data_IF_179217379900
#
_entry.id   IF_179217379900
#
_cell.length_a   1.000
_cell.length_b   1.000
_cell.length_c   1.000
_cell.angle_alpha   90.00
_cell.angle_beta   90.00
_cell.angle_gamma   90.00
#
_symmetry.space_group_name_H-M   'P 1'
#
loop_
_entity.id
_entity.type
_entity.pdbx_description
1 polymer ?
#
# COMPACT_ATOMS: atom_id res chain seq x y z
N UNK A 1 25.15 79.19 -25.02
CA UNK A 1 25.90 78.07 -24.00
C UNK A 1 24.36 76.78 -23.93
N UNK A 2 24.81 76.17 -24.70
CA UNK A 2 24.18 74.96 -24.29
C UNK A 2 24.49 73.39 -23.01
N UNK A 3 24.16 73.53 -22.28
CA UNK A 3 24.39 72.71 -21.13
C UNK A 3 24.12 70.94 -21.51
N UNK A 4 24.87 70.23 -21.80
CA UNK A 4 24.41 69.10 -21.94
C UNK A 4 24.44 68.08 -20.34
N UNK A 5 23.23 67.32 -20.15
CA UNK A 5 23.11 66.69 -18.84
C UNK A 5 23.57 65.26 -19.44
N UNK A 6 24.36 65.40 -18.66
CA UNK A 6 24.76 63.58 -18.74
C UNK A 6 23.28 62.58 -17.45
N UNK A 7 22.70 62.19 -18.16
CA UNK A 7 22.19 60.96 -17.34
C UNK A 7 22.79 59.61 -17.50
N UNK A 8 23.38 59.25 -16.02
CA UNK A 8 24.20 58.01 -15.91
C UNK A 8 22.91 56.85 -15.50
N UNK A 9 22.37 55.99 -15.77
CA UNK A 9 21.62 54.92 -15.81
C UNK A 9 22.48 53.85 -15.39
N UNK A 10 22.18 53.72 -13.94
CA UNK A 10 22.54 52.86 -13.08
C UNK A 10 21.73 51.21 -13.58
N UNK A 11 22.24 50.76 -13.62
CA UNK A 11 22.40 48.73 -13.78
C UNK A 11 21.88 48.34 -12.97
N UNK A 12 21.08 48.60 -12.08
CA UNK A 12 20.69 47.27 -10.89
C UNK A 12 20.90 46.00 -11.40
N UNK A 13 21.96 45.40 -11.59
CA UNK A 13 21.87 43.82 -11.43
C UNK A 13 21.16 43.30 -10.23
N UNK A 14 20.18 43.03 -10.73
CA UNK A 14 19.60 41.47 -9.47
C UNK A 14 20.24 40.42 -9.52
N UNK A 15 21.14 39.76 -9.06
CA UNK A 15 21.70 38.67 -8.77
C UNK A 15 19.90 38.41 -7.89
N UNK A 16 19.58 37.27 -8.84
CA UNK A 16 18.74 36.10 -8.40
C UNK A 16 19.91 35.24 -7.90
N UNK A 17 19.75 35.39 -6.72
CA UNK A 17 20.01 34.04 -5.36
C UNK A 17 19.44 32.53 -6.26
N UNK A 18 19.48 32.17 -6.87
CA UNK A 18 19.20 30.68 -7.24
C UNK A 18 19.28 29.72 -6.07
N UNK A 19 18.62 30.17 -5.05
CA UNK A 19 18.39 28.89 -3.57
C UNK A 19 18.59 27.31 -4.26
N UNK A 20 20.03 26.87 -4.22
CA UNK A 20 20.15 25.80 -4.75
C UNK A 20 19.18 25.09 -3.52
N UNK A 21 17.78 24.08 -4.15
CA UNK A 21 16.87 23.41 -3.50
C UNK A 21 17.54 21.86 -2.79
N UNK A 22 17.06 22.36 -1.57
CA UNK A 22 17.77 21.56 -0.40
C UNK A 22 17.52 19.79 -1.15
N UNK A 23 18.90 19.13 -1.72
CA UNK A 23 18.64 17.60 -2.30
C UNK A 23 17.62 16.91 -1.48
N UNK A 24 17.57 16.72 -0.35
CA UNK A 24 16.78 15.99 0.67
C UNK A 24 15.23 16.64 0.38
N UNK A 25 14.77 17.67 0.51
CA UNK A 25 13.70 18.19 -0.02
C UNK A 25 12.87 17.54 -1.14
N UNK A 26 14.07 17.30 -2.19
CA UNK A 26 13.41 17.10 -3.63
C UNK A 26 13.60 15.71 -3.67
N UNK A 27 14.05 15.10 -2.69
CA UNK A 27 13.81 13.45 -2.83
C UNK A 27 12.57 13.37 -1.94
N UNK A 28 12.64 13.74 -0.99
CA UNK A 28 11.74 13.49 -0.49
C UNK A 28 9.90 13.72 -1.20
N UNK A 29 9.86 15.20 -1.64
CA UNK A 29 8.62 15.56 -3.14
C UNK A 29 9.13 14.27 -3.90
N UNK A 30 10.04 13.98 -4.73
CA UNK A 30 9.60 12.95 -5.64
C UNK A 30 9.71 11.72 -5.23
N UNK A 31 9.76 11.19 -4.00
CA UNK A 31 9.38 9.75 -3.26
C UNK A 31 7.65 10.14 -3.30
N UNK A 32 7.30 11.19 -2.56
CA UNK A 32 5.96 11.41 -1.86
C UNK A 32 5.21 11.06 -2.91
N UNK A 33 5.29 11.85 -3.88
CA UNK A 33 4.31 12.31 -5.50
C UNK A 33 4.45 11.18 -6.13
N UNK A 34 5.57 10.55 -6.76
CA UNK A 34 5.79 10.14 -8.16
C UNK A 34 5.94 8.62 -7.63
N UNK A 35 6.44 8.07 -6.01
CA UNK A 35 5.79 6.27 -5.58
C UNK A 35 4.99 6.40 -4.75
N UNK A 36 4.63 7.05 -3.35
CA UNK A 36 4.21 6.55 -2.44
C UNK A 36 2.72 6.87 -2.70
N UNK A 37 2.43 8.25 -3.12
CA UNK A 37 1.33 8.77 -3.26
C UNK A 37 0.53 8.31 -4.36
N UNK A 38 1.25 7.72 -5.34
CA UNK A 38 0.78 6.79 -6.81
C UNK A 38 0.29 5.53 -6.09
N UNK A 39 0.99 5.02 -5.49
CA UNK A 39 0.74 3.49 -5.22
C UNK A 39 -0.59 3.31 -4.35
N UNK A 40 -0.58 4.49 -3.39
CA UNK A 40 -2.12 4.84 -2.70
C UNK A 40 -3.10 4.91 -4.01
N UNK A 41 -3.12 5.80 -4.56
CA UNK A 41 -4.16 5.73 -6.22
C UNK A 41 -4.07 4.49 -6.83
N UNK A 42 -3.38 3.39 -7.11
CA UNK A 42 -3.61 2.65 -7.64
C UNK A 42 -4.17 1.46 -6.93
N UNK A 43 -4.06 1.36 -5.63
CA UNK A 43 -4.58 0.25 -4.65
C UNK A 43 -5.60 1.26 -4.17
N UNK A 44 -6.38 1.97 -4.43
CA UNK A 44 -7.86 2.94 -4.45
C UNK A 44 -8.75 2.22 -5.78
N UNK A 45 -7.91 2.90 -6.82
CA UNK A 45 -8.45 2.18 -7.96
C UNK A 45 -8.97 1.12 -7.96
N UNK A 46 -8.02 0.19 -7.65
CA UNK A 46 -7.70 -1.63 -7.64
C UNK A 46 -9.46 -1.91 -6.62
N UNK A 47 -9.34 -1.18 -5.35
CA UNK A 47 -10.83 -1.28 -4.11
C UNK A 47 -11.85 -1.41 -5.12
N UNK A 48 -12.25 0.17 -6.05
CA UNK A 48 -12.74 0.37 -6.56
C UNK A 48 -13.82 -0.68 -7.83
N UNK A 49 -12.30 -1.63 -8.62
CA UNK A 49 -12.62 -2.19 -9.46
C UNK A 49 -13.05 -3.14 -8.57
N UNK A 50 -13.12 -4.06 -7.49
CA UNK A 50 -13.12 -5.00 -6.98
C UNK A 50 -14.20 -4.80 -5.81
N UNK A 51 -15.05 -3.52 -5.64
CA UNK A 51 -16.72 -3.89 -5.36
C UNK A 51 -17.41 -3.81 -7.01
N UNK A 52 -17.04 -3.11 -7.81
CA UNK A 52 -17.48 -3.47 -9.49
C UNK A 52 -17.85 -4.69 -9.91
N UNK A 53 -16.55 -5.03 -9.44
CA UNK A 53 -16.19 -6.65 -10.19
C UNK A 53 -17.16 -7.73 -8.89
N UNK A 54 -17.29 -7.50 -7.57
CA UNK A 54 -18.33 -8.16 -6.74
C UNK A 54 -19.55 -7.86 -6.92
N UNK A 55 -19.95 -6.73 -7.51
CA UNK A 55 -21.47 -6.89 -7.70
C UNK A 55 -22.11 -7.25 -8.95
N UNK A 56 -20.79 -7.19 -10.07
CA UNK A 56 -21.18 -8.21 -11.68
C UNK A 56 -21.13 -8.94 -11.42
N UNK A 57 -20.79 -9.94 -10.54
CA UNK A 57 -20.41 -11.55 -9.60
C UNK A 57 -21.77 -11.82 -9.42
N UNK A 58 -22.08 -10.93 -8.27
CA UNK A 58 -23.31 -11.20 -7.69
C UNK A 58 -24.63 -11.34 -8.57
N UNK A 59 -24.86 -10.46 -9.50
CA UNK A 59 -25.74 -9.68 -10.45
C UNK A 59 -25.66 -10.84 -11.32
N UNK A 60 -24.79 -11.66 -11.66
CA UNK A 60 -24.04 -12.83 -12.57
C UNK A 60 -24.31 -11.88 -14.05
N UNK A 61 -23.44 -11.49 -14.03
CA UNK A 61 -22.98 -9.75 -15.43
C UNK A 61 -21.24 -10.38 -15.57
N UNK A 62 -20.84 -11.27 -14.30
CA UNK A 62 -19.46 -11.14 -14.56
C UNK A 62 -19.24 -12.63 -14.13
N UNK A 63 -18.13 -13.76 -14.58
CA UNK A 63 -17.70 -15.07 -14.25
C UNK A 63 -17.06 -14.72 -12.70
N UNK A 64 -16.92 -16.11 -12.60
CA UNK A 64 -15.90 -16.06 -11.17
C UNK A 64 -14.49 -16.36 -11.49
N UNK A 65 -13.87 -16.57 -12.60
CA UNK A 65 -12.75 -16.27 -13.13
C UNK A 65 -12.00 -15.47 -13.39
N UNK A 66 -13.02 -13.97 -13.93
CA UNK A 66 -12.84 -12.64 -13.72
C UNK A 66 -12.90 -12.32 -12.22
N UNK A 67 -13.52 -12.51 -11.95
CA UNK A 67 -13.92 -11.88 -10.22
C UNK A 67 -12.79 -12.44 -9.02
N UNK A 68 -12.32 -13.28 -9.83
CA UNK A 68 -10.96 -13.58 -9.33
C UNK A 68 -9.64 -13.10 -9.77
N UNK A 69 -9.83 -13.01 -10.78
CA UNK A 69 -7.93 -12.30 -11.65
C UNK A 69 -8.10 -10.56 -11.16
N UNK A 70 -9.59 -10.31 -10.58
CA UNK A 70 -9.49 -8.47 -9.97
C UNK A 70 -9.27 -8.89 -8.29
N UNK A 71 -9.50 -9.58 -7.84
CA UNK A 71 -9.37 -9.78 -6.21
C UNK A 71 -7.43 -9.77 -6.45
N UNK A 72 -7.42 -10.61 -7.18
CA UNK A 72 -5.85 -10.99 -6.97
C UNK A 72 -5.04 -9.47 -7.67
N UNK A 73 -5.73 -8.26 -8.53
CA UNK A 73 -4.92 -6.87 -8.59
C UNK A 73 -5.49 -6.60 -7.45
N UNK A 74 -6.57 -6.55 -6.74
CA UNK A 74 -6.45 -5.82 -5.47
C UNK A 74 -5.26 -5.89 -4.79
N UNK A 75 -5.12 -7.63 -4.54
CA UNK A 75 -3.84 -8.05 -3.47
C UNK A 75 -2.90 -7.44 -4.30
N UNK A 76 -2.57 -7.31 -5.36
CA UNK A 76 -0.88 -7.20 -5.71
C UNK A 76 -0.91 -5.65 -5.28
N UNK A 77 -1.88 -4.55 -5.56
CA UNK A 77 -1.55 -3.13 -5.04
C UNK A 77 -1.65 -3.43 -3.97
N UNK A 78 -2.23 -4.20 -3.01
CA UNK A 78 -1.70 -4.10 -1.09
C UNK A 78 -0.63 -4.58 -1.03
N UNK A 79 -0.15 -5.75 -1.76
CA UNK A 79 0.91 -6.15 -1.43
C UNK A 79 1.91 -5.23 -2.00
N UNK A 80 1.71 -4.00 -2.76
CA UNK A 80 3.28 -3.20 -3.28
C UNK A 80 3.09 -1.76 -2.42
N UNK A 81 1.91 -1.62 -1.71
CA UNK A 81 1.60 -0.93 -1.00
C UNK A 81 2.34 -1.45 0.91
N UNK A 82 3.06 -2.15 0.66
CA UNK A 82 3.54 -2.45 2.36
C UNK A 82 5.08 -2.33 2.74
N UNK A 83 5.59 -1.91 1.70
CA UNK A 83 7.16 -0.98 1.92
C UNK A 83 6.88 0.19 2.10
N UNK A 84 5.54 1.28 1.67
CA UNK A 84 5.32 2.28 1.94
C UNK A 84 3.90 2.70 2.73
N UNK A 85 3.80 2.01 3.84
CA UNK A 85 2.91 2.06 4.66
C UNK A 85 3.60 3.16 6.11
N UNK A 86 3.08 4.81 5.24
CA UNK A 86 3.39 5.78 6.46
C UNK A 86 2.16 6.44 6.05
N UNK A 87 1.76 7.71 6.83
CA UNK A 87 0.85 8.59 7.19
C UNK A 87 -0.29 7.43 7.48
N UNK A 88 -1.60 8.04 6.75
CA UNK A 88 -2.98 7.42 7.22
C UNK A 88 -3.55 6.27 6.94
N UNK A 89 -2.68 5.33 6.07
CA UNK A 89 -2.74 4.13 6.58
C UNK A 89 -2.07 3.22 7.17
N UNK A 90 -0.73 3.99 7.77
CA UNK A 90 -0.11 3.03 9.05
C UNK A 90 -0.70 3.87 10.92
N UNK A 91 -1.68 4.24 10.58
CA UNK A 91 -2.59 4.89 11.96
C UNK A 91 -3.90 3.93 12.00
N UNK A 92 -3.96 4.06 13.38
CA UNK A 92 -4.58 2.53 14.07
C UNK A 92 -5.11 1.78 13.69
N UNK A 93 -5.98 1.34 13.48
CA UNK A 93 -5.75 -1.03 12.71
C UNK A 93 -6.19 -0.54 11.34
N UNK A 94 -5.89 0.09 10.58
CA UNK A 94 -6.34 0.46 8.85
C UNK A 94 -5.66 -0.35 8.07
N UNK A 95 -4.79 -1.12 8.33
CA UNK A 95 -3.67 -2.09 7.55
C UNK A 95 -4.41 -3.40 7.72
N UNK A 96 -4.26 -3.53 9.35
CA UNK A 96 -5.15 -5.21 9.52
C UNK A 96 -6.68 -4.89 9.26
N UNK A 97 -7.28 -3.49 8.53
CA UNK A 97 -8.88 -3.85 8.31
C UNK A 97 -8.32 -4.49 6.78
N UNK A 98 -7.53 -3.64 6.01
CA UNK A 98 -6.92 -4.41 4.54
C UNK A 98 -7.06 -5.91 4.57
N UNK A 99 -5.70 -6.31 4.89
CA UNK A 99 -5.28 -7.41 5.50
C UNK A 99 -5.18 -8.40 6.70
N UNK A 100 -5.65 -9.19 7.35
CA UNK A 100 -5.52 -10.18 8.38
C UNK A 100 -4.56 -11.24 8.29
N UNK A 101 -3.07 -11.38 8.61
CA UNK A 101 -2.06 -12.29 8.72
C UNK A 101 -1.20 -12.11 9.93
N UNK A 102 -0.81 -13.39 10.38
CA UNK A 102 -0.84 -15.13 9.92
C UNK A 102 -1.98 -15.55 10.15
N UNK A 103 -2.79 -16.32 9.63
CA UNK A 103 -4.12 -16.75 9.74
C UNK A 103 -4.11 -18.30 10.25
N UNK A 104 -3.53 -17.98 11.50
CA UNK A 104 -3.07 -19.35 12.18
C UNK A 104 -4.36 -20.27 12.53
N UNK A 105 -4.42 -21.36 12.62
CA UNK A 105 -5.32 -22.45 12.54
C UNK A 105 -6.89 -21.84 11.85
N UNK A 106 -6.58 -21.58 11.07
CA UNK A 106 -7.64 -21.77 9.23
C UNK A 106 -8.91 -20.18 10.41
N UNK A 107 -8.08 -18.98 11.67
CA UNK A 107 -9.40 -18.50 11.91
C UNK A 107 -10.17 -17.93 10.95
N UNK A 108 -10.03 -17.16 9.58
CA UNK A 108 -10.43 -16.52 8.51
C UNK A 108 -11.51 -17.19 8.98
N UNK A 109 -11.55 -18.70 7.80
CA UNK A 109 -12.92 -19.52 7.66
C UNK A 109 -13.42 -19.55 9.32
N UNK A 110 -13.13 -19.73 9.84
CA UNK A 110 -14.02 -19.99 11.56
C UNK A 110 -14.94 -18.34 11.73
N UNK A 111 -13.73 -17.39 11.72
CA UNK A 111 -14.86 -15.99 11.60
C UNK A 111 -16.04 -15.71 10.67
N UNK A 112 -15.57 -16.38 9.48
CA UNK A 112 -16.71 -15.65 8.18
C UNK A 112 -17.74 -16.77 8.78
N UNK A 113 -17.58 -17.80 8.78
CA UNK A 113 -18.37 -19.10 9.05
C UNK A 113 -19.52 -18.69 10.15
N UNK A 114 -19.26 -17.87 11.35
CA UNK A 114 -19.34 -17.90 12.50
C UNK A 114 -20.13 -16.12 12.08
N UNK A 115 -19.66 -15.70 11.55
CA UNK A 115 -20.21 -13.89 11.53
C UNK A 115 -21.47 -14.15 9.99
N UNK A 116 -21.63 -14.76 9.33
CA UNK A 116 -22.57 -15.40 8.67
C UNK A 116 -23.52 -16.21 8.93
N UNK A 117 -23.70 -16.80 10.15
CA UNK A 117 -24.39 -17.40 11.20
C UNK A 117 -25.32 -16.55 12.15
N UNK A 118 -24.50 -15.31 12.62
CA UNK A 118 -25.21 -14.35 13.21
C UNK A 118 -25.49 -13.31 12.50
N UNK A 119 -25.27 -12.78 11.31
CA UNK A 119 -25.50 -12.14 10.76
C UNK A 119 -26.18 -12.72 9.46
N UNK A 120 -27.21 -13.27 9.11
CA UNK A 120 -27.71 -14.38 7.73
C UNK A 120 -27.83 -12.87 6.54
N UNK A 121 -28.43 -11.70 6.42
CA UNK A 121 -28.12 -10.71 5.68
C UNK A 121 -26.95 -9.81 5.55
N UNK A 122 -26.17 -9.57 5.93
CA UNK A 122 -24.87 -8.92 5.95
C UNK A 122 -24.94 -7.63 5.44
N UNK A 123 -24.61 -6.48 6.32
CA UNK A 123 -24.27 -5.23 5.80
C UNK A 123 -23.09 -4.40 6.02
N UNK A 124 -22.76 -3.63 5.67
CA UNK A 124 -21.73 -2.64 6.09
C UNK A 124 -21.74 -2.09 7.08
N UNK A 125 -22.43 -2.09 7.75
CA UNK A 125 -22.43 -1.41 9.37
C UNK A 125 -21.95 -2.93 10.05
N UNK A 126 -22.86 -3.72 9.61
CA UNK A 126 -22.20 -5.25 10.89
C UNK A 126 -21.32 -5.34 10.36
N UNK A 127 -20.18 -5.06 9.03
CA UNK A 127 -19.51 -5.82 8.98
C UNK A 127 -18.18 -4.75 9.57
N UNK A 128 -18.49 -3.24 9.23
CA UNK A 128 -17.27 -2.25 10.15
C UNK A 128 -17.34 -2.69 11.93
N UNK A 129 -18.37 -2.72 12.09
CA UNK A 129 -18.39 -3.80 13.91
C UNK A 129 -17.79 -4.57 14.00
N UNK A 130 -17.67 -5.73 12.81
CA UNK A 130 -17.33 -7.33 13.46
C UNK A 130 -15.39 -7.01 13.70
N UNK A 131 -14.85 -8.18 13.29
CA UNK A 131 -13.74 -8.59 13.38
C UNK A 131 -12.85 -8.25 12.45
N UNK A 132 -11.89 -7.29 12.06
CA UNK A 132 -11.05 -7.07 11.55
C UNK A 132 -10.54 -8.41 10.18
N UNK A 133 -10.59 -9.57 11.03
CA UNK A 133 -10.22 -11.08 10.32
C UNK A 133 -11.43 -11.23 9.67
N UNK A 134 -12.25 -10.58 9.86
CA UNK A 134 -14.32 -10.56 8.37
C UNK A 134 -13.88 -9.31 7.85
N UNK A 135 -13.44 -8.46 7.82
CA UNK A 135 -13.36 -7.73 7.18
C UNK A 135 -12.49 -7.11 5.23
N UNK A 136 -11.51 -7.51 5.52
CA UNK A 136 -10.30 -7.50 4.43
C UNK A 136 -10.39 -8.25 3.18
N UNK A 137 -9.37 -8.29 2.80
CA UNK A 137 -8.76 -9.14 1.53
C UNK A 137 -8.62 -10.73 2.00
N UNK A 138 -8.60 -10.92 3.51
CA UNK A 138 -8.09 -12.50 3.80
C UNK A 138 -9.61 -13.21 3.98
N UNK A 139 -10.77 -12.64 3.97
CA UNK A 139 -12.04 -12.96 4.33
C UNK A 139 -12.83 -13.32 2.89
N UNK A 140 -12.39 -11.97 1.46
CA UNK A 140 -12.71 -12.33 0.71
C UNK A 140 -11.71 -13.03 -0.40
N UNK A 141 -10.80 -13.21 0.21
CA UNK A 141 -9.74 -14.68 -0.91
C UNK A 141 -10.54 -15.77 -0.24
N UNK A 142 -10.81 -16.05 1.67
CA UNK A 142 -11.20 -17.41 1.86
C UNK A 142 -12.73 -17.37 0.75
N UNK A 143 -13.64 -16.77 0.62
CA UNK A 143 -14.80 -16.62 0.14
C UNK A 143 -14.38 -17.46 -1.75
N UNK A 144 -13.71 -16.80 -2.19
CA UNK A 144 -13.32 -16.95 -3.67
C UNK A 144 -12.89 -18.25 -3.98
N UNK A 145 -11.62 -18.46 -2.78
CA UNK A 145 -10.52 -19.92 -3.28
C UNK A 145 -10.52 -20.87 -2.47
N UNK A 146 -11.48 -20.69 -1.42
CA UNK A 146 -11.23 -21.95 -0.36
C UNK A 146 -11.71 -22.92 -1.28
N UNK A 147 -11.58 -24.21 -1.16
CA UNK A 147 -11.52 -25.36 -1.57
C UNK A 147 -13.01 -25.95 -1.01
N UNK A 148 -13.61 -25.39 0.28
CA UNK A 148 -14.51 -26.13 0.76
C UNK A 148 -15.88 -25.17 -0.15
N UNK A 149 -15.89 -24.49 -0.63
CA UNK A 149 -16.70 -23.26 -1.25
C UNK A 149 -16.96 -23.42 -2.82
N UNK A 150 -17.89 -23.83 -3.29
CA UNK A 150 -18.51 -23.73 -4.78
C UNK A 150 -19.44 -22.90 -4.75
N UNK A 151 -18.70 -21.96 -5.37
CA UNK A 151 -19.54 -20.26 -5.57
C UNK A 151 -20.20 -20.60 -7.02
N UNK A 152 -20.18 -21.53 -8.02
CA UNK A 152 -20.97 -22.04 -8.89
C UNK A 152 -22.59 -22.80 -8.64
N UNK A 153 -22.43 -23.40 -7.38
CA UNK A 153 -23.65 -23.86 -6.61
C UNK A 153 -24.20 -22.60 -6.11
N UNK A 154 -25.81 -22.12 -6.86
CA UNK A 154 -26.15 -20.97 -6.89
C UNK A 154 -26.76 -20.74 -5.32
N UNK A 155 -26.96 -21.65 -4.37
CA UNK A 155 -27.17 -21.25 -2.86
C UNK A 155 -25.77 -20.97 -2.39
N UNK A 156 -25.03 -21.57 -2.50
CA UNK A 156 -23.50 -21.24 -1.85
C UNK A 156 -23.28 -19.46 -2.51
N UNK A 157 -23.58 -18.92 -3.81
CA UNK A 157 -22.99 -17.89 -4.45
C UNK A 157 -24.11 -17.11 -3.44
N UNK A 158 -25.63 -16.73 -3.46
CA UNK A 158 -26.48 -16.11 -2.60
C UNK A 158 -26.48 -15.59 -1.48
N UNK A 159 -25.88 -16.99 -0.79
CA UNK A 159 -25.00 -16.65 0.92
C UNK A 159 -23.81 -15.78 0.83
N UNK A 160 -23.07 -15.62 0.20
CA UNK A 160 -22.02 -15.59 0.53
C UNK A 160 -21.65 -14.09 -0.50
N UNK A 161 -22.50 -13.93 -1.17
CA UNK A 161 -22.40 -12.18 -2.57
C UNK A 161 -22.41 -11.36 -1.39
N UNK A 162 -23.40 -11.14 -0.40
CA UNK A 162 -23.77 -9.83 0.49
C UNK A 162 -22.69 -10.07 1.03
N UNK A 163 -21.60 -10.89 1.49
CA UNK A 163 -20.55 -10.64 2.12
C UNK A 163 -19.48 -10.59 1.39
N UNK A 164 -19.25 -10.46 0.24
CA UNK A 164 -18.16 -10.31 -0.79
C UNK A 164 -18.37 -8.89 -1.36
N UNK A 165 -19.73 -8.09 -1.52
CA UNK A 165 -20.08 -7.30 -1.68
C UNK A 165 -19.86 -5.83 -0.64
N UNK A 166 -20.02 -6.63 0.91
CA UNK A 166 -19.82 -5.53 1.55
C UNK A 166 -17.99 -5.41 2.31
N UNK A 167 -17.34 -6.80 1.91
CA UNK A 167 -15.89 -6.52 2.11
C UNK A 167 -15.61 -5.48 0.75
N UNK A 168 -15.63 -5.51 -0.05
CA UNK A 168 -15.48 -5.28 -0.92
C UNK A 168 -15.22 -3.43 -0.82
N UNK A 169 -17.13 -3.00 -0.70
CA UNK A 169 -17.56 -1.42 -0.37
C UNK A 169 -16.95 -1.17 1.08
N UNK A 170 -16.42 -1.85 2.18
CA UNK A 170 -15.33 -1.46 3.26
C UNK A 170 -14.10 -1.35 2.65
N UNK A 171 -13.33 -2.10 1.31
CA UNK A 171 -12.23 -1.70 1.65
C UNK A 171 -12.26 -0.58 0.52
N UNK A 172 -12.72 -0.47 -0.70
CA UNK A 172 -13.28 1.21 -1.21
C UNK A 172 -13.52 2.40 -0.23
N UNK A 173 -14.32 2.48 0.56
CA UNK A 173 -14.57 3.66 1.93
C UNK A 173 -13.13 3.51 2.57
N UNK A 174 -11.82 2.33 2.90
CA UNK A 174 -10.92 2.49 3.82
C UNK A 174 -10.07 3.64 2.51
N UNK A 175 -9.93 2.71 1.19
CA UNK A 175 -8.80 3.34 0.37
C UNK A 175 -9.22 5.23 0.05
N UNK A 176 -10.36 5.71 -0.12
CA UNK A 176 -10.84 6.69 -0.48
C UNK A 176 -10.88 7.68 0.63
N UNK A 177 -10.91 6.89 1.51
CA UNK A 177 -10.80 7.58 2.89
C UNK A 177 -9.28 8.45 3.56
N UNK A 178 -8.04 7.53 3.58
CA UNK A 178 -6.92 7.61 3.12
C UNK A 178 -6.39 8.05 2.35
N UNK A 179 -6.71 8.02 0.78
CA UNK A 179 -6.30 8.83 -0.32
C UNK A 179 -7.02 10.48 -0.13
N UNK A 180 -7.65 10.72 0.45
CA UNK A 180 -8.60 11.72 0.92
C UNK A 180 -7.43 12.25 1.99
N UNK A 181 -7.01 12.06 2.81
CA UNK A 181 -5.92 11.92 3.88
C UNK A 181 -4.16 12.63 3.33
N UNK A 182 -3.99 12.00 1.96
CA UNK A 182 -2.66 12.19 1.43
C UNK A 182 -3.09 13.84 1.00
N UNK A 183 -4.18 14.33 0.48
CA UNK A 183 -4.51 15.32 -0.09
C UNK A 183 -4.88 16.98 0.75
N UNK A 184 -4.80 17.47 -0.22
CA UNK A 184 -4.89 19.34 1.10
C UNK A 184 -3.34 19.78 1.41
N UNK A 185 -3.81 21.14 2.11
CA UNK A 185 -2.50 21.91 2.36
C UNK A 185 -2.27 20.97 3.61
N UNK A 186 -2.57 20.42 4.77
CA UNK A 186 -2.31 19.26 5.58
C UNK A 186 -2.09 18.07 5.74
N UNK A 187 -2.46 17.49 4.37
CA UNK A 187 -2.46 16.25 4.04
C UNK A 187 -0.75 15.51 3.70
N UNK A 188 -1.08 14.16 4.11
CA UNK A 188 0.40 13.78 4.43
C UNK A 188 1.04 14.27 3.36
N UNK A 189 0.86 13.90 1.81
CA UNK A 189 1.53 14.58 0.63
C UNK A 189 2.57 16.28 0.96
N UNK A 190 1.09 17.15 1.43
CA UNK A 190 2.04 18.21 1.89
C UNK A 190 3.34 17.99 2.89
N UNK A 191 3.14 17.63 3.96
CA UNK A 191 3.91 16.90 5.27
C UNK A 191 5.39 16.43 4.73
N UNK A 192 5.06 15.44 3.49
CA UNK A 192 6.35 14.82 2.69
C UNK A 192 7.23 16.05 1.79
N UNK A 193 6.25 17.11 1.31
CA UNK A 193 6.90 18.12 0.49
C UNK A 193 7.64 19.33 0.91
N UNK A 194 6.89 19.79 1.66
CA UNK A 194 6.94 21.05 2.64
C UNK A 194 7.16 21.29 3.62
N UNK A 195 8.52 22.01 4.06
CA UNK A 195 9.16 21.60 5.38
C UNK A 195 9.71 22.90 5.56
N UNK A 196 9.47 23.35 7.12
CA UNK A 196 8.92 22.93 8.32
C UNK A 196 7.41 22.51 8.28
N UNK A 197 6.88 21.50 8.91
CA UNK A 197 5.62 21.48 8.94
C UNK A 197 5.43 20.71 10.42
N UNK A 198 3.83 20.44 11.01
CA UNK A 198 3.60 19.85 12.00
C UNK A 198 4.53 18.34 12.72
N UNK A 199 4.45 17.16 11.40
CA UNK A 199 4.92 16.07 11.35
C UNK A 199 6.34 16.38 11.84
N UNK A 200 7.11 16.87 10.62
CA UNK A 200 8.60 16.77 10.46
C UNK A 200 9.12 18.39 10.47
N UNK A 201 10.40 18.44 10.89
CA UNK A 201 11.07 19.97 11.18
C UNK A 201 11.74 20.06 9.91
N UNK A 202 12.29 18.97 9.22
CA UNK A 202 13.01 18.96 8.15
C UNK A 202 13.18 17.91 7.45
N UNK A 203 13.56 17.66 5.93
CA UNK A 203 13.42 17.04 4.74
C UNK A 203 14.18 15.49 5.36
N UNK A 204 15.25 15.36 6.05
CA UNK A 204 15.90 14.52 6.51
C UNK A 204 15.15 13.60 7.42
N UNK A 205 13.95 14.31 8.34
CA UNK A 205 13.28 13.29 9.27
C UNK A 205 12.39 12.77 8.39
N UNK A 206 11.73 13.27 7.02
CA UNK A 206 10.63 12.25 6.47
C UNK A 206 11.29 11.51 5.42
N UNK A 207 12.49 11.60 5.54
CA UNK A 207 13.31 10.63 4.55
C UNK A 207 13.38 9.33 5.57
N UNK A 208 14.04 9.79 6.57
CA UNK A 208 13.91 8.53 7.96
C UNK A 208 12.98 8.28 7.58
N UNK A 209 12.02 8.31 8.26
CA UNK A 209 10.41 7.92 8.25
C UNK A 209 9.99 7.11 7.14
N UNK A 210 10.06 7.40 6.07
CA UNK A 210 10.00 6.33 4.91
C UNK A 210 11.05 4.99 4.64
N UNK A 211 12.74 5.03 4.98
CA UNK A 211 13.61 4.23 5.47
C UNK A 211 12.84 3.62 6.42
N UNK A 212 12.44 4.01 7.55
CA UNK A 212 11.97 3.37 8.68
C UNK A 212 10.76 2.34 7.86
N UNK A 213 9.66 2.56 7.43
CA UNK A 213 8.46 1.97 7.01
C UNK A 213 9.19 1.03 5.86
N UNK A 214 10.09 1.19 5.37
CA UNK A 214 10.93 0.13 4.34
C UNK A 214 11.49 -0.71 5.03
N UNK A 215 12.28 -0.40 6.04
CA UNK A 215 12.89 -1.71 6.56
C UNK A 215 12.09 -2.50 7.72
N UNK A 216 11.35 -1.69 8.32
CA UNK A 216 10.31 -2.57 8.84
C UNK A 216 9.26 -3.47 8.44
N UNK A 217 8.96 -3.24 6.71
CA UNK A 217 8.44 -4.17 5.91
C UNK A 217 9.20 -5.25 5.38
N UNK A 218 10.81 -4.88 5.25
CA UNK A 218 11.36 -5.82 4.60
C UNK A 218 11.81 -7.15 5.81
N UNK A 219 12.17 -6.63 7.02
CA UNK A 219 11.97 -7.76 8.26
C UNK A 219 10.78 -8.28 8.30
N UNK A 220 9.45 -7.91 7.49
CA UNK A 220 8.12 -8.60 7.29
C UNK A 220 8.02 -9.50 6.37
N UNK A 221 8.71 -9.46 5.18
CA UNK A 221 8.48 -9.88 4.04
C UNK A 221 9.74 -11.13 4.66
N UNK A 222 10.62 -11.30 5.25
CA UNK A 222 11.76 -12.48 5.77
C UNK A 222 10.52 -12.93 6.80
N UNK A 223 9.45 -12.66 7.53
CA UNK A 223 8.68 -13.32 8.09
C UNK A 223 7.53 -14.13 7.09
N UNK A 224 7.26 -13.67 6.64
CA UNK A 224 6.20 -13.68 5.72
C UNK A 224 6.48 -14.83 4.51
N UNK A 225 8.17 -15.06 4.14
CA UNK A 225 8.64 -16.49 3.52
C UNK A 225 9.30 -17.05 4.71
N UNK A 226 9.85 -16.89 5.77
CA UNK A 226 10.15 -17.66 6.41
C UNK A 226 9.40 -18.79 7.61
N UNK A 227 7.68 -18.20 7.62
CA UNK A 227 7.06 -18.71 8.06
C UNK A 227 6.30 -20.00 7.90
N UNK A 228 5.64 -20.27 6.64
CA UNK A 228 5.27 -21.00 5.67
C UNK A 228 6.50 -22.38 5.38
N UNK A 229 8.17 -21.88 5.60
CA UNK A 229 8.76 -22.78 5.07
C UNK A 229 9.32 -23.52 6.54
N UNK A 230 8.81 -23.31 7.65
CA UNK A 230 8.98 -23.67 9.07
C UNK A 230 9.89 -22.93 9.43
N UNK A 231 11.14 -21.92 9.25
CA UNK A 231 12.10 -21.53 9.92
C UNK A 231 11.40 -20.52 11.37
N UNK A 232 10.19 -20.88 11.81
CA UNK A 232 10.05 -19.80 12.86
C UNK A 232 9.75 -21.26 13.81
N UNK A 233 10.05 -22.32 13.70
CA UNK A 233 8.97 -23.53 14.63
C UNK A 233 9.53 -24.38 13.84
N UNK A 234 10.99 -25.26 14.39
CA UNK A 234 11.88 -26.09 14.50
C UNK A 234 11.37 -27.01 13.03
N UNK A 235 12.23 -25.86 11.83
CA UNK A 235 12.24 -26.48 10.44
C UNK A 235 10.49 -27.61 10.30
N UNK A 236 9.18 -27.05 10.78
CA UNK A 236 8.16 -28.06 10.35
C UNK A 236 7.60 -26.69 9.49
N UNK A 237 7.51 -27.17 7.93
CA UNK A 237 6.74 -26.64 7.01
C UNK A 237 5.03 -26.38 7.35
N UNK A 238 4.86 -25.15 7.36
CA UNK A 238 3.69 -23.94 7.86
C UNK A 238 3.22 -23.87 6.33
N UNK A 239 2.26 -24.73 5.57
CA UNK A 239 2.09 -24.05 4.16
C UNK A 239 1.00 -22.82 3.98
N UNK A 240 -0.01 -23.55 4.83
CA UNK A 240 -1.60 -22.45 5.05
C UNK A 240 -1.21 -21.55 6.24
N UNK A 241 0.22 -21.47 6.57
CA UNK A 241 0.60 -20.09 6.94
C UNK A 241 0.78 -19.09 6.01
N UNK A 242 1.20 -19.08 4.64
CA UNK A 242 1.66 -18.59 3.88
C UNK A 242 0.55 -17.15 3.67
N UNK A 243 0.94 -16.19 3.22
CA UNK A 243 0.10 -15.24 2.82
C UNK A 243 -0.51 -15.32 1.45
N UNK A 244 -1.66 -15.13 1.45
CA UNK A 244 -2.57 -15.59 0.15
C UNK A 244 -2.49 -17.17 -0.43
N UNK A 245 -2.54 -17.94 0.57
CA UNK A 245 -2.24 -19.28 0.25
C UNK A 245 -3.12 -19.67 -0.30
N UNK A 246 -4.42 -19.57 -0.15
CA UNK A 246 -6.05 -20.13 -0.90
C UNK A 246 -5.36 -19.52 -2.30
N UNK A 247 -5.60 -18.01 -2.89
CA UNK A 247 -5.28 -17.76 -4.29
C UNK A 247 -4.33 -18.15 -4.87
N UNK A 248 -3.04 -19.00 -4.23
CA UNK A 248 -1.71 -19.35 -4.24
C UNK A 248 -0.87 -18.00 -4.72
N UNK A 249 -1.27 -16.74 -4.56
CA UNK A 249 -0.58 -15.64 -5.08
C UNK A 249 0.21 -15.42 -4.21
N UNK A 250 0.77 -16.12 -3.19
CA UNK A 250 2.14 -15.89 -2.08
C UNK A 250 3.40 -15.23 -2.43
N UNK A 251 4.12 -15.80 -3.94
CA UNK A 251 5.07 -15.62 -4.36
C UNK A 251 5.09 -14.30 -5.01
N UNK A 252 4.26 -13.93 -5.69
CA UNK A 252 3.46 -12.99 -6.65
C UNK A 252 3.36 -11.45 -5.70
N UNK A 253 2.91 -11.53 -4.73
CA UNK A 253 2.66 -10.96 -3.53
C UNK A 253 4.21 -10.46 -2.94
N UNK A 254 5.05 -11.49 -2.37
CA UNK A 254 6.04 -11.05 -2.38
C UNK A 254 6.87 -10.27 -3.32
N UNK A 255 7.43 -10.73 -4.68
CA UNK A 255 7.51 -9.93 -5.62
C UNK A 255 7.00 -8.37 -5.39
N UNK A 256 5.53 -8.16 -5.55
CA UNK A 256 5.33 -6.57 -5.49
C UNK A 256 6.12 -6.35 -4.13
N UNK A 257 6.18 -6.72 -3.37
CA UNK A 257 6.59 -5.60 -2.12
C UNK A 257 7.89 -5.62 -1.75
N UNK A 258 8.95 -6.71 -2.88
CA UNK A 258 10.33 -6.18 -3.15
C UNK A 258 10.12 -5.44 -3.93
N UNK A 259 9.73 -5.69 -5.79
CA UNK A 259 9.60 -3.87 -6.38
C UNK A 259 9.27 -2.74 -6.17
N UNK A 260 8.09 -2.77 -5.26
CA UNK A 260 8.09 -1.55 -4.58
C UNK A 260 9.20 -1.12 -3.22
N UNK A 261 9.71 -1.62 -2.74
CA UNK A 261 10.94 -1.35 -2.13
C UNK A 261 12.24 -0.89 -2.70
N UNK A 262 12.71 -1.52 -3.87
CA UNK A 262 13.16 -0.86 -5.28
C UNK A 262 12.94 0.06 -5.45
N UNK A 263 11.46 0.17 -5.65
CA UNK A 263 11.45 1.63 -6.39
C UNK A 263 11.39 2.79 -5.52
N UNK A 264 11.48 2.58 -3.89
CA UNK A 264 11.96 3.62 -3.22
C UNK A 264 13.21 3.83 -3.19
N UNK A 265 13.93 2.76 -3.33
CA UNK A 265 15.54 2.97 -3.23
C UNK A 265 16.00 3.81 -4.08
N UNK A 266 15.10 3.42 -5.30
CA UNK A 266 15.62 4.06 -7.01
C UNK A 266 14.95 5.82 -7.17
N UNK A 267 14.11 5.67 -6.31
CA UNK A 267 13.61 6.75 -6.64
C UNK A 267 12.90 7.32 -7.97
N UNK A 268 12.41 8.33 -8.32
CA UNK A 268 12.85 9.29 -9.19
C UNK A 268 14.19 9.93 -9.80
N UNK A 269 14.62 8.77 -10.80
CA UNK A 269 15.74 9.27 -11.46
C UNK A 269 17.02 9.94 -10.80
N UNK A 270 17.28 11.74 -10.58
CA UNK A 270 18.65 12.22 -9.93
C UNK A 270 17.51 12.50 -8.37
N UNK A 271 16.62 12.08 -8.37
CA UNK A 271 15.55 12.32 -6.84
C UNK A 271 15.79 11.61 -6.26
N UNK A 272 16.71 10.38 -5.47
CA UNK A 272 16.23 9.16 -4.62
C UNK A 272 17.42 8.58 -4.07
N UNK A 273 16.88 8.19 -3.03
CA UNK A 273 17.64 8.31 -1.55
C UNK A 273 19.10 7.32 -2.14
N UNK A 274 19.25 6.70 -3.41
CA UNK A 274 20.21 5.83 -3.73
C UNK A 274 20.92 6.86 -4.38
N UNK A 275 20.97 8.32 -5.07
CA UNK A 275 21.61 9.22 -5.38
C UNK A 275 22.16 9.84 -4.78
N UNK A 276 21.45 9.74 -3.07
CA UNK A 276 21.81 11.00 -1.92
C UNK A 276 22.84 10.03 -1.15
N UNK A 277 22.63 8.67 -1.62
CA UNK A 277 23.95 8.29 -0.89
C UNK A 277 25.11 7.80 -0.98
N UNK A 278 25.33 7.91 -2.86
CA UNK A 278 25.93 7.07 -3.62
C UNK A 278 27.18 8.38 -4.21
N UNK A 279 26.42 9.68 -3.15
CA UNK A 279 27.73 11.15 -3.02
C UNK A 279 28.58 10.43 -1.99
N UNK A 280 28.78 9.78 -0.72
CA UNK A 280 29.29 10.03 0.05
C UNK A 280 29.60 8.09 0.27
N UNK A 281 28.68 7.71 -0.02
CA UNK A 281 29.02 6.00 0.32
C UNK A 281 28.69 4.90 -0.93
N UNK A 282 29.56 5.09 -1.98
CA UNK A 282 29.60 4.40 -3.27
C UNK A 282 29.49 3.07 -3.20
N UNK A 283 30.39 2.44 -2.06
CA UNK A 283 30.11 1.29 -1.55
C UNK A 283 29.39 0.06 -1.35
N UNK A 284 28.33 1.41 -0.10
CA UNK A 284 27.24 0.74 0.13
C UNK A 284 26.13 0.97 -0.96
N UNK A 285 26.04 1.97 -1.26
CA UNK A 285 25.42 1.40 -2.92
C UNK A 285 25.17 0.38 -3.63
N UNK A 286 26.83 -0.35 -3.92
CA UNK A 286 26.88 -1.12 -4.49
C UNK A 286 26.41 -2.30 -4.02
N UNK A 287 26.34 -2.32 -2.76
CA UNK A 287 25.96 -3.55 -2.04
C UNK A 287 24.25 -3.60 -1.43
N UNK A 288 24.14 -2.29 -1.82
CA UNK A 288 22.09 -2.16 -1.71
C UNK A 288 21.81 -2.33 -3.07
N UNK A 289 22.60 -2.18 -3.84
CA UNK A 289 21.72 -2.58 -5.46
C UNK A 289 22.11 -4.10 -5.82
N UNK A 290 23.23 -4.71 -5.22
CA UNK A 290 23.19 -6.00 -5.40
C UNK A 290 22.30 -7.05 -4.83
N UNK A 291 21.99 -6.49 -3.89
CA UNK A 291 21.15 -7.32 -2.69
C UNK A 291 19.37 -7.26 -3.04
N UNK A 292 19.23 -6.28 -3.94
CA UNK A 292 17.93 -6.60 -4.97
C UNK A 292 17.70 -7.01 -6.28
N UNK A 293 19.14 -7.75 -6.77
CA UNK A 293 19.32 -8.64 -7.70
C UNK A 293 19.50 -10.05 -8.01
#
# INVERSE_FOLDING_TARGET
MFKKIVYAVASVSLLACSSSSDPYQQTSAALAEQVIYRAHQDWQASNQNLLSSAQGFCQGEQDLAQTRDDFLQAQHHWAALQPLLIGPLNEGNRAWQVQFWPDKKNLVARQVKQFLKANPEPNLANLERASVVVQGLSAYEYVLFDPELDLADSAQKQRYCPLLENIAAHQQKLADEVVTQWQGEQGMLAQLTTFPNQRYAEPLEALTAILQAQVISLDGLKKKLGTPLGRSIKDIAQPYQAQSWRSQASLSNLSAEIDSALAIWQGAEQHSIRALLAAEHADLVKQIDAAYL
#
